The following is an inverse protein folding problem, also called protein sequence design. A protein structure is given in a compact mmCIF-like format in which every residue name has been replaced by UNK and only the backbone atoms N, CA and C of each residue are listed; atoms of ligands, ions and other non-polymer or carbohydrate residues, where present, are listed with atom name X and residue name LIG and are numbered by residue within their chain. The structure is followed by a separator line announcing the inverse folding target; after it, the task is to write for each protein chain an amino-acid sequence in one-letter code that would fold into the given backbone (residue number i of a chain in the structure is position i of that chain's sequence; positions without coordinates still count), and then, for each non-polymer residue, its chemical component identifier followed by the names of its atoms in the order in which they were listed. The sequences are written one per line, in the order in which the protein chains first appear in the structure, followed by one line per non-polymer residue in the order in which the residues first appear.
data_IF_263527741228
#
_entry.id   IF_263527741228
#
_cell.length_a   1.000
_cell.length_b   1.000
_cell.length_c   1.000
_cell.angle_alpha   90.00
_cell.angle_beta   90.00
_cell.angle_gamma   90.00
#
_symmetry.space_group_name_H-M   'P 1'
#
loop_
_entity.id
_entity.type
_entity.pdbx_description
1 polymer ?
#
# COMPACT_ATOMS: atom_id res chain seq x y z
N UNK A 1 39.86 -41.32 25.11
CA UNK A 1 38.83 -40.80 25.43
C UNK A 1 38.70 -39.97 26.18
N UNK A 2 37.81 -38.92 25.98
CA UNK A 2 37.77 -37.52 26.29
C UNK A 2 36.41 -37.09 25.64
N UNK A 3 35.15 -36.87 26.38
CA UNK A 3 34.07 -36.34 25.53
C UNK A 3 33.92 -34.79 26.06
N UNK A 4 33.80 -33.84 24.49
CA UNK A 4 33.48 -32.88 25.38
C UNK A 4 32.26 -32.33 25.58
N UNK A 5 32.12 -32.17 26.76
CA UNK A 5 31.06 -31.81 27.72
C UNK A 5 30.11 -30.44 27.20
N UNK A 6 29.43 -30.46 26.52
CA UNK A 6 27.79 -29.41 26.14
C UNK A 6 27.72 -28.99 27.37
N UNK A 7 28.12 -27.75 27.18
CA UNK A 7 27.21 -25.97 28.06
C UNK A 7 26.18 -25.89 27.60
N UNK A 8 25.35 -26.72 28.39
CA UNK A 8 23.84 -26.16 28.85
C UNK A 8 23.78 -24.97 29.40
N UNK A 9 23.44 -23.85 28.18
CA UNK A 9 23.28 -22.23 28.81
C UNK A 9 21.47 -22.98 28.86
N UNK A 10 21.17 -23.24 29.87
CA UNK A 10 19.82 -23.14 30.46
C UNK A 10 19.72 -22.33 31.46
N UNK A 11 19.20 -20.86 31.79
CA UNK A 11 18.73 -20.35 32.88
C UNK A 11 17.95 -21.22 33.10
N UNK A 12 17.53 -20.96 34.62
CA UNK A 12 16.46 -21.99 35.61
C UNK A 12 16.00 -20.82 35.74
N UNK A 13 14.42 -20.60 35.07
CA UNK A 13 12.68 -20.36 35.86
C UNK A 13 11.90 -20.09 34.69
N UNK A 14 10.74 -20.65 35.43
CA UNK A 14 9.50 -20.91 34.57
C UNK A 14 9.48 -21.75 34.08
N UNK A 15 8.90 -23.10 34.43
CA UNK A 15 8.77 -24.70 33.85
C UNK A 15 7.36 -24.07 32.14
N UNK A 16 7.87 -24.61 31.07
CA UNK A 16 7.13 -25.13 29.86
C UNK A 16 8.50 -25.61 29.00
N UNK A 17 9.26 -26.74 29.45
CA UNK A 17 9.86 -27.57 28.21
C UNK A 17 9.25 -28.14 26.92
N UNK A 18 8.78 -27.37 26.39
CA UNK A 18 9.05 -28.26 24.94
C UNK A 18 9.92 -28.08 24.53
N UNK A 19 10.73 -29.26 25.16
CA UNK A 19 11.91 -29.70 24.00
C UNK A 19 11.91 -29.85 22.61
N UNK A 20 11.62 -29.71 21.66
CA UNK A 20 11.49 -29.75 20.35
C UNK A 20 13.18 -30.05 19.78
N UNK A 21 13.91 -31.13 20.00
CA UNK A 21 14.90 -31.63 19.63
C UNK A 21 14.42 -32.79 18.45
N UNK A 22 13.94 -32.06 17.20
CA UNK A 22 13.56 -32.82 15.73
C UNK A 22 14.87 -32.73 15.60
N UNK A 23 15.65 -33.68 15.66
CA UNK A 23 16.75 -34.03 14.94
C UNK A 23 16.44 -34.19 13.35
N UNK A 24 17.39 -33.37 12.62
CA UNK A 24 17.86 -33.84 11.26
C UNK A 24 17.93 -35.76 10.82
N UNK A 25 17.43 -36.32 10.64
CA UNK A 25 17.74 -37.61 10.65
C UNK A 25 17.78 -37.53 8.95
N UNK A 26 19.31 -37.27 8.86
CA UNK A 26 19.94 -37.78 7.60
C UNK A 26 19.68 -38.83 6.91
N UNK A 27 18.75 -39.31 5.36
CA UNK A 27 19.09 -40.21 5.06
C UNK A 27 20.28 -40.24 3.92
N UNK A 28 20.88 -41.91 4.00
CA UNK A 28 22.21 -41.94 3.33
C UNK A 28 22.15 -41.71 1.83
N UNK A 29 21.88 -39.55 2.28
CA UNK A 29 22.26 -38.91 0.17
C UNK A 29 22.93 -37.63 0.50
N UNK A 30 23.58 -37.85 -0.61
CA UNK A 30 24.83 -36.40 -0.27
C UNK A 30 23.85 -35.06 -0.08
N UNK A 31 22.75 -35.19 -0.31
CA UNK A 31 22.41 -33.99 -0.16
C UNK A 31 21.66 -33.58 1.02
N UNK A 32 21.97 -32.33 1.79
CA UNK A 32 21.63 -31.66 3.20
C UNK A 32 19.79 -31.01 2.63
N UNK A 33 19.14 -31.49 3.14
CA UNK A 33 17.77 -30.94 2.52
C UNK A 33 17.44 -30.17 3.86
N UNK A 34 17.66 -28.45 3.74
CA UNK A 34 16.87 -27.97 4.82
C UNK A 34 15.62 -27.84 4.99
N UNK A 35 14.98 -28.12 6.28
CA UNK A 35 13.66 -27.66 6.39
C UNK A 35 13.71 -26.44 6.93
N UNK A 36 12.18 -26.30 6.41
CA UNK A 36 12.18 -24.53 6.66
C UNK A 36 12.13 -24.23 8.34
N UNK A 37 12.80 -23.84 8.98
CA UNK A 37 12.84 -23.11 10.09
C UNK A 37 12.54 -21.67 10.49
N UNK A 38 12.31 -21.50 11.40
CA UNK A 38 11.60 -19.85 11.40
C UNK A 38 13.23 -18.98 11.71
N UNK A 39 13.78 -17.86 11.91
CA UNK A 39 14.26 -16.55 11.94
C UNK A 39 15.36 -17.34 13.25
N UNK A 40 15.01 -17.79 14.34
CA UNK A 40 15.60 -18.29 14.93
C UNK A 40 16.53 -19.49 14.86
N UNK A 41 15.57 -20.34 13.97
CA UNK A 41 16.85 -21.22 13.28
C UNK A 41 17.90 -20.64 12.20
N UNK A 42 17.64 -19.50 11.77
CA UNK A 42 18.81 -19.22 10.91
C UNK A 42 20.11 -18.81 11.49
N UNK A 43 20.63 -18.38 12.46
CA UNK A 43 21.64 -18.39 13.23
C UNK A 43 21.96 -19.90 13.96
N UNK A 44 21.20 -20.77 14.40
CA UNK A 44 21.81 -21.59 14.24
C UNK A 44 22.09 -22.66 13.46
N UNK A 45 21.51 -22.56 12.08
CA UNK A 45 22.01 -23.12 10.72
C UNK A 45 23.22 -22.72 10.42
N UNK A 46 23.17 -21.67 10.23
CA UNK A 46 24.86 -20.70 10.20
C UNK A 46 25.84 -21.40 10.46
N UNK A 47 25.72 -21.48 11.96
CA UNK A 47 26.66 -21.85 12.96
C UNK A 47 26.98 -24.13 12.77
N UNK A 48 26.25 -24.52 12.38
CA UNK A 48 25.61 -25.80 11.92
C UNK A 48 25.85 -26.09 10.78
N UNK A 49 25.33 -26.19 9.90
CA UNK A 49 25.54 -26.93 8.67
C UNK A 49 26.87 -26.64 8.12
N UNK A 50 27.80 -25.77 8.13
CA UNK A 50 29.02 -25.59 7.25
C UNK A 50 30.11 -26.70 8.03
N UNK A 51 29.87 -27.03 9.75
CA UNK A 51 30.44 -27.88 10.62
C UNK A 51 30.37 -29.67 9.52
N UNK A 52 28.23 -29.81 9.56
CA UNK A 52 28.05 -30.88 8.66
C UNK A 52 28.51 -31.18 7.47
N UNK A 53 28.13 -30.32 6.46
CA UNK A 53 28.99 -30.56 5.04
C UNK A 53 29.92 -30.62 5.20
N UNK A 54 30.90 -29.79 5.51
CA UNK A 54 32.34 -29.81 5.96
C UNK A 54 33.06 -31.46 6.50
N UNK A 55 32.20 -32.00 7.25
CA UNK A 55 32.46 -33.27 8.01
C UNK A 55 31.86 -34.50 6.90
N UNK A 56 30.88 -33.83 6.01
CA UNK A 56 30.78 -35.14 5.07
C UNK A 56 31.51 -34.96 4.09
N UNK A 57 32.22 -33.57 3.43
CA UNK A 57 32.99 -33.80 1.98
C UNK A 57 34.88 -33.67 2.71
N UNK A 58 35.14 -34.16 4.21
CA UNK A 58 36.21 -34.74 4.31
C UNK A 58 37.14 -33.78 4.71
N UNK A 59 36.56 -32.23 4.96
CA UNK A 59 37.63 -31.21 4.93
C UNK A 59 38.11 -30.84 6.45
N UNK A 60 39.14 -30.43 6.42
CA UNK A 60 39.28 -29.60 7.83
C UNK A 60 38.39 -28.48 8.46
N UNK A 61 37.68 -28.76 9.26
CA UNK A 61 36.63 -27.68 9.26
C UNK A 61 37.17 -26.75 10.54
N UNK A 62 37.42 -25.12 10.36
CA UNK A 62 37.66 -24.43 11.06
C UNK A 62 36.30 -24.15 12.16
N UNK A 63 37.04 -23.38 12.93
CA UNK A 63 35.72 -22.74 14.13
C UNK A 63 34.92 -21.56 12.97
N UNK A 64 33.28 -21.06 13.07
CA UNK A 64 32.92 -20.06 12.17
C UNK A 64 33.32 -19.14 12.83
N UNK A 65 34.29 -18.07 11.80
CA UNK A 65 34.53 -16.94 12.49
C UNK A 65 33.08 -15.63 11.69
N UNK A 66 32.27 -15.98 11.73
CA UNK A 66 30.98 -15.46 11.70
C UNK A 66 30.29 -14.45 12.57
N UNK A 67 30.52 -14.88 13.90
CA UNK A 67 30.42 -14.22 14.94
C UNK A 67 30.89 -12.72 15.18
N UNK A 68 30.70 -11.54 15.37
CA UNK A 68 30.88 -9.96 15.00
C UNK A 68 31.33 -9.46 13.84
N UNK A 69 30.82 -10.68 12.71
CA UNK A 69 30.80 -9.91 11.00
C UNK A 69 29.70 -9.45 11.37
N UNK A 70 29.73 -7.76 11.05
CA UNK A 70 28.94 -6.51 10.63
C UNK A 70 28.63 -7.13 8.62
N UNK A 71 27.27 -7.30 9.07
CA UNK A 71 26.74 -7.20 7.62
C UNK A 71 26.50 -6.06 6.91
N UNK A 72 26.44 -5.69 5.41
CA UNK A 72 26.66 -4.92 4.72
C UNK A 72 25.03 -3.69 5.14
N UNK A 73 26.06 -2.38 5.14
CA UNK A 73 24.93 -1.76 5.67
C UNK A 73 25.56 -1.18 6.99
N UNK A 74 25.67 -1.96 7.68
CA UNK A 74 26.22 -1.72 9.29
C UNK A 74 27.49 -1.18 9.93
N UNK A 75 28.34 -0.91 8.97
CA UNK A 75 29.73 -0.78 9.62
C UNK A 75 29.94 0.79 9.94
N UNK A 76 29.19 1.44 9.26
CA UNK A 76 29.23 2.90 9.14
C UNK A 76 27.42 3.72 9.74
N UNK A 77 26.87 2.51 10.22
CA UNK A 77 25.55 3.76 10.88
C UNK A 77 25.63 4.17 11.85
N UNK A 78 25.01 5.33 11.71
CA UNK A 78 24.82 5.95 13.47
C UNK A 78 22.88 6.78 13.33
N UNK A 79 22.55 6.88 14.01
CA UNK A 79 21.04 7.49 13.98
C UNK A 79 21.00 8.42 13.71
N UNK A 80 22.16 9.53 13.57
CA UNK A 80 22.41 11.02 13.51
C UNK A 80 22.69 11.20 12.00
N UNK A 81 22.95 10.14 11.33
CA UNK A 81 23.37 9.99 9.89
C UNK A 81 22.74 10.47 8.57
N UNK A 82 21.62 10.46 9.04
CA UNK A 82 20.47 11.19 8.24
C UNK A 82 20.65 12.56 7.87
N UNK A 83 21.07 13.40 8.89
CA UNK A 83 21.20 15.05 9.06
C UNK A 83 22.23 14.97 7.61
N UNK A 84 23.59 13.98 7.78
CA UNK A 84 24.42 14.51 6.37
C UNK A 84 24.30 14.24 5.18
N UNK A 85 23.49 13.25 5.16
CA UNK A 85 22.48 13.05 3.95
C UNK A 85 21.50 14.30 3.66
N UNK A 86 20.72 14.87 4.38
CA UNK A 86 19.77 16.26 4.00
C UNK A 86 21.18 16.92 3.73
N UNK A 87 21.90 17.08 4.04
CA UNK A 87 23.29 18.82 4.16
C UNK A 87 23.90 18.15 2.88
N UNK A 88 24.39 16.98 2.49
CA UNK A 88 25.07 16.48 1.42
C UNK A 88 24.75 16.49 0.26
N UNK A 89 23.08 16.10 0.45
CA UNK A 89 22.30 15.28 -1.22
C UNK A 89 21.67 16.35 -1.39
N UNK A 90 20.51 17.05 -0.09
CA UNK A 90 19.73 17.91 -0.03
C UNK A 90 18.71 17.26 -0.39
N UNK A 91 18.63 15.93 0.10
CA UNK A 91 17.31 14.80 0.42
C UNK A 91 16.24 15.18 1.41
N UNK A 92 15.00 15.09 1.20
CA UNK A 92 13.84 15.40 2.14
C UNK A 92 14.12 14.62 3.47
N UNK A 93 13.74 15.33 4.55
CA UNK A 93 14.06 14.60 5.85
C UNK A 93 13.35 12.98 6.27
N UNK A 94 12.57 13.14 5.62
CA UNK A 94 12.41 11.54 5.97
C UNK A 94 12.44 10.88 5.07
N UNK A 95 12.78 11.22 3.78
CA UNK A 95 13.45 10.50 2.89
C UNK A 95 14.80 9.52 3.40
N UNK A 96 15.88 11.01 3.99
CA UNK A 96 16.68 10.88 4.43
C UNK A 96 16.98 9.93 5.67
N UNK A 97 15.89 9.86 6.22
CA UNK A 97 15.65 9.01 7.62
C UNK A 97 15.37 7.89 7.74
N UNK A 98 14.32 7.25 6.66
CA UNK A 98 14.01 6.25 5.40
C UNK A 98 15.49 5.63 4.73
N UNK A 99 16.45 5.82 4.27
CA UNK A 99 17.23 5.25 3.68
C UNK A 99 18.49 5.19 4.57
N UNK A 100 18.31 5.99 5.42
CA UNK A 100 19.64 5.81 6.77
C UNK A 100 19.12 4.67 7.74
N UNK A 101 17.87 4.16 7.58
CA UNK A 101 17.26 3.38 8.37
C UNK A 101 17.16 1.67 7.60
N UNK A 102 17.07 2.04 6.31
CA UNK A 102 16.98 0.80 5.62
C UNK A 102 18.20 0.56 5.02
N UNK A 103 19.41 1.21 4.73
CA UNK A 103 20.32 1.13 3.73
C UNK A 103 21.53 0.80 4.81
N UNK A 104 21.72 1.69 6.04
CA UNK A 104 22.36 2.50 6.86
C UNK A 104 23.58 3.07 6.21
N UNK A 105 25.20 2.74 6.13
CA UNK A 105 26.00 2.82 5.83
C UNK A 105 26.24 3.11 3.99
N UNK A 106 25.22 2.62 3.35
CA UNK A 106 25.22 2.18 1.86
C UNK A 106 24.27 3.39 1.37
N UNK A 107 23.29 4.08 2.52
CA UNK A 107 22.29 5.39 2.16
C UNK A 107 23.28 6.24 1.42
N UNK A 108 24.26 6.37 1.52
CA UNK A 108 25.49 7.68 0.61
C UNK A 108 25.39 7.17 -0.61
N UNK A 109 25.75 5.99 -1.15
CA UNK A 109 26.13 5.63 -2.26
C UNK A 109 24.14 4.99 -2.97
N UNK A 110 23.42 5.09 -2.35
CA UNK A 110 21.93 5.11 -2.90
C UNK A 110 21.58 6.95 -3.17
N UNK A 111 21.97 7.61 -2.12
CA UNK A 111 21.81 8.74 -2.41
C UNK A 111 22.45 9.47 -4.19
N UNK A 112 23.19 8.94 -4.03
CA UNK A 112 24.34 9.18 -5.25
C UNK A 112 23.61 9.06 -6.48
N UNK A 113 23.20 8.02 -6.86
CA UNK A 113 22.31 7.25 -7.65
C UNK A 113 21.18 8.18 -7.92
N UNK A 114 20.57 9.00 -7.13
CA UNK A 114 19.08 9.79 -7.20
C UNK A 114 19.19 10.71 -8.82
N UNK A 115 18.07 10.92 -8.92
CA UNK A 115 17.93 11.69 -10.30
C UNK A 115 17.59 13.42 -9.87
N UNK A 116 17.96 13.94 -10.06
CA UNK A 116 17.73 15.46 -9.85
C UNK A 116 16.21 16.30 -9.89
N UNK A 117 15.46 16.85 -9.17
CA UNK A 117 13.85 16.74 -8.93
C UNK A 117 13.27 17.88 -10.01
N UNK A 118 14.41 18.60 -9.82
CA UNK A 118 14.14 20.19 -10.61
C UNK A 118 13.33 21.14 -9.62
N UNK A 119 13.33 20.78 -8.40
CA UNK A 119 13.02 21.45 -7.35
C UNK A 119 14.06 22.32 -6.72
N UNK A 120 13.86 23.90 -5.91
CA UNK A 120 14.64 24.39 -4.88
C UNK A 120 14.99 23.61 -3.93
N UNK A 121 14.05 22.76 -3.37
CA UNK A 121 13.88 21.70 -2.56
C UNK A 121 12.62 20.73 -2.68
N UNK A 122 13.17 19.52 -2.23
CA UNK A 122 14.66 18.99 -1.89
C UNK A 122 15.16 18.68 -3.39
N UNK A 123 16.69 18.77 -3.45
CA UNK A 123 17.59 18.80 -4.86
C UNK A 123 17.38 17.73 -5.45
N UNK A 124 17.29 16.57 -5.07
CA UNK A 124 17.48 15.35 -5.18
C UNK A 124 16.71 14.06 -4.65
N UNK A 125 16.15 12.67 -5.37
CA UNK A 125 15.80 12.00 -4.96
C UNK A 125 13.93 12.54 -5.35
N UNK A 126 13.50 11.89 -6.33
CA UNK A 126 12.43 12.10 -7.08
C UNK A 126 11.71 11.12 -6.30
N UNK A 127 10.23 11.00 -5.07
CA UNK A 127 9.56 10.23 -4.39
C UNK A 127 8.99 9.61 -5.90
N UNK A 128 8.74 8.17 -5.70
CA UNK A 128 7.80 7.47 -6.29
C UNK A 128 6.73 7.58 -6.55
N UNK A 129 5.73 7.64 -5.06
CA UNK A 129 4.19 7.97 -4.34
C UNK A 129 4.47 9.13 -3.88
N UNK A 130 4.09 10.90 -3.69
CA UNK A 130 4.39 11.73 -2.67
C UNK A 130 3.68 11.20 -1.36
N UNK A 131 3.15 10.55 -0.65
CA UNK A 131 2.80 9.94 0.41
C UNK A 131 3.94 9.03 1.70
N UNK A 132 5.02 7.99 0.31
CA UNK A 132 6.20 6.98 0.96
C UNK A 132 7.59 7.86 0.49
N UNK A 133 8.31 7.47 1.80
CA UNK A 133 9.80 8.30 1.73
C UNK A 133 10.37 7.37 0.12
N UNK A 134 9.86 6.56 -0.64
CA UNK A 134 10.50 5.72 -1.66
C UNK A 134 10.98 6.25 -2.72
N UNK A 135 12.65 6.83 -3.10
CA UNK A 135 12.81 7.16 -3.95
C UNK A 135 13.40 6.70 -5.68
N UNK A 136 13.72 7.23 -6.94
CA UNK A 136 13.64 6.82 -7.57
C UNK A 136 15.45 6.00 -7.85
N UNK A 137 16.03 6.79 -6.92
CA UNK A 137 17.54 5.94 -6.41
C UNK A 137 17.48 4.54 -5.81
N UNK A 138 16.23 4.25 -5.00
CA UNK A 138 16.40 2.86 -4.43
C UNK A 138 16.11 1.45 -5.50
N UNK A 139 15.42 2.17 -6.66
CA UNK A 139 15.09 1.52 -7.99
C UNK A 139 15.92 1.03 -8.43
N UNK A 140 17.15 1.98 -9.00
CA UNK A 140 18.05 1.95 -9.35
C UNK A 140 19.29 0.95 -8.43
N UNK A 141 19.16 0.94 -7.02
CA UNK A 141 20.35 0.53 -6.37
C UNK A 141 19.22 -0.78 -6.45
N UNK A 142 18.15 -1.06 -5.94
CA UNK A 142 17.63 -2.50 -5.66
C UNK A 142 18.16 -3.65 -7.61
N UNK A 143 18.22 -2.67 -8.50
CA UNK A 143 18.50 -3.44 -9.46
C UNK A 143 19.54 -3.71 -9.39
N UNK A 144 20.88 -3.09 -8.88
CA UNK A 144 22.18 -3.76 -8.48
C UNK A 144 22.37 -4.73 -7.36
N UNK A 145 21.47 -4.26 -6.69
CA UNK A 145 21.38 -5.71 -5.90
C UNK A 145 20.38 -7.10 -5.83
N UNK A 146 20.53 -7.04 -7.16
CA UNK A 146 20.22 -8.16 -8.77
C UNK A 146 18.11 -8.51 -8.29
N UNK A 147 17.80 -7.17 -7.76
CA UNK A 147 16.12 -7.54 -8.48
C UNK A 147 15.92 -7.31 -9.76
N UNK A 148 15.59 -8.24 -9.89
CA UNK A 148 15.86 -8.54 -11.90
C UNK A 148 13.77 -8.25 -12.08
N UNK A 149 13.09 -8.20 -10.99
CA UNK A 149 11.77 -8.04 -11.63
C UNK A 149 10.95 -7.09 -11.04
N UNK A 150 9.78 -6.64 -11.78
CA UNK A 150 9.37 -5.71 -10.87
C UNK A 150 8.07 -6.01 -9.90
N UNK A 151 7.66 -7.20 -9.50
CA UNK A 151 7.06 -8.02 -7.90
C UNK A 151 8.51 -7.92 -7.33
N UNK A 152 9.50 -7.77 -7.58
CA UNK A 152 10.61 -8.23 -6.67
C UNK A 152 11.26 -6.53 -6.13
N UNK A 153 10.91 -6.02 -6.85
CA UNK A 153 11.37 -4.67 -6.24
C UNK A 153 9.94 -4.06 -5.36
N UNK A 154 8.98 -4.27 -5.98
CA UNK A 154 7.64 -3.33 -5.00
C UNK A 154 7.18 -4.10 -3.59
N UNK A 155 7.38 -5.52 -3.92
CA UNK A 155 7.37 -6.45 -3.14
C UNK A 155 8.45 -6.77 -1.41
N UNK A 156 9.45 -7.23 -2.12
CA UNK A 156 10.87 -7.28 -1.18
C UNK A 156 11.49 -6.15 -1.06
N UNK A 157 11.98 -5.27 -1.85
CA UNK A 157 12.93 -3.60 -1.66
C UNK A 157 12.22 -3.16 -0.93
N UNK A 158 11.57 -2.34 -1.56
CA UNK A 158 10.27 -1.32 -1.19
C UNK A 158 9.31 -1.95 -0.17
N UNK A 159 8.66 -2.66 0.01
CA UNK A 159 7.31 -3.34 0.23
C UNK A 159 5.93 -2.38 0.65
N UNK A 160 6.23 -1.14 -0.58
CA UNK A 160 5.12 -0.93 -0.82
C UNK A 160 3.90 -1.65 -1.01
N UNK A 161 4.21 -2.58 -1.60
CA UNK A 161 2.65 -3.51 -1.81
C UNK A 161 2.45 -4.20 -0.80
N UNK A 162 3.31 -4.30 0.29
CA UNK A 162 2.45 -4.63 1.80
C UNK A 162 1.74 -3.56 2.45
N UNK A 163 1.77 -2.61 2.60
CA UNK A 163 1.66 -0.95 3.20
C UNK A 163 0.69 -0.37 2.33
N UNK A 164 0.34 -0.24 0.82
CA UNK A 164 -0.67 0.13 0.33
C UNK A 164 -0.91 -0.33 -0.95
N UNK A 165 -1.32 -1.12 -1.55
CA UNK A 165 -1.95 -1.48 -2.19
C UNK A 165 -2.13 -0.60 -3.82
N UNK A 166 -3.36 0.58 -3.71
CA UNK A 166 -3.51 1.81 -4.10
C UNK A 166 -1.64 2.35 -4.66
N UNK A 167 -1.32 2.66 -3.76
CA UNK A 167 0.05 3.53 -4.18
C UNK A 167 1.01 2.56 -4.73
N UNK A 168 0.92 1.53 -4.48
CA UNK A 168 1.64 0.45 -5.30
C UNK A 168 1.75 0.31 -6.33
N UNK A 169 0.57 0.34 -7.06
CA UNK A 169 -0.31 0.50 -8.84
C UNK A 169 0.32 1.72 -9.40
N UNK A 170 0.01 2.58 -8.30
CA UNK A 170 0.10 4.05 -8.83
C UNK A 170 1.90 4.53 -9.11
N UNK A 171 2.50 3.99 -8.44
CA UNK A 171 4.12 3.82 -8.63
C UNK A 171 4.69 2.81 -9.53
N UNK A 172 3.89 1.85 -10.04
CA UNK A 172 3.95 0.82 -10.87
C UNK A 172 5.05 1.37 -12.01
N UNK A 173 4.10 2.00 -12.80
CA UNK A 173 4.57 2.48 -14.20
C UNK A 173 6.30 3.03 -14.04
N UNK A 174 6.36 3.91 -13.30
CA UNK A 174 7.62 4.86 -12.93
C UNK A 174 8.44 3.54 -12.66
N UNK A 175 8.18 2.60 -12.02
CA UNK A 175 9.17 2.12 -11.30
C UNK A 175 9.58 0.83 -12.31
N UNK A 176 8.86 0.26 -12.90
CA UNK A 176 9.36 -0.62 -14.11
C UNK A 176 10.21 0.48 -15.44
N UNK A 177 9.61 1.74 -15.65
CA UNK A 177 10.64 2.72 -16.26
C UNK A 177 11.66 2.76 -16.11
N UNK A 178 11.94 2.58 -14.43
CA UNK A 178 13.84 2.96 -14.27
C UNK A 178 13.79 1.46 -14.16
N UNK A 179 13.09 0.29 -14.08
CA UNK A 179 13.85 -0.94 -14.45
C UNK A 179 14.28 -0.97 -15.62
N UNK A 180 13.49 -0.73 -16.57
CA UNK A 180 13.99 -0.83 -17.91
C UNK A 180 14.91 -0.26 -18.80
N UNK A 181 15.28 0.62 -17.66
CA UNK A 181 16.26 1.67 -18.09
C UNK A 181 17.49 0.74 -18.04
N UNK A 182 17.37 0.39 -16.88
CA UNK A 182 18.76 0.09 -16.42
C UNK A 182 19.38 -1.54 -16.29
N UNK A 183 18.21 -2.16 -16.61
CA UNK A 183 18.22 -3.86 -17.20
C UNK A 183 18.32 -4.15 -18.84
N UNK A 184 17.94 -2.59 -19.86
CA UNK A 184 17.75 -2.80 -21.32
C UNK A 184 16.69 -3.65 -21.77
N UNK A 185 15.71 -3.16 -20.98
CA UNK A 185 14.24 -4.31 -21.20
C UNK A 185 13.64 -3.38 -22.78
N UNK A 186 12.93 -4.68 -23.24
CA UNK A 186 12.43 -3.87 -24.68
C UNK A 186 10.59 -3.90 -24.40
N UNK A 187 10.10 -2.68 -24.82
CA UNK A 187 8.76 -3.00 -24.52
C UNK A 187 7.55 -3.96 -24.59
N UNK A 188 8.42 -4.70 -25.00
CA UNK A 188 7.49 -5.99 -24.85
C UNK A 188 7.58 -6.59 -23.61
N UNK A 189 8.61 -6.81 -23.16
CA UNK A 189 9.56 -7.36 -21.54
C UNK A 189 8.82 -6.49 -20.71
N UNK A 190 8.89 -4.94 -21.22
CA UNK A 190 8.43 -3.86 -20.02
C UNK A 190 6.73 -4.21 -19.84
N UNK A 191 5.95 -4.64 -20.79
CA UNK A 191 4.66 -5.16 -20.89
C UNK A 191 4.45 -6.03 -19.73
N UNK A 192 4.73 -7.40 -20.05
CA UNK A 192 4.81 -8.34 -19.52
C UNK A 192 5.21 -8.07 -18.14
N UNK A 193 6.26 -7.21 -17.67
CA UNK A 193 6.55 -7.41 -16.11
C UNK A 193 5.29 -6.51 -15.35
N UNK A 194 4.87 -5.59 -16.26
CA UNK A 194 3.80 -4.29 -15.66
C UNK A 194 3.03 -5.31 -15.43
N UNK A 195 2.35 -6.78 -16.75
CA UNK A 195 0.80 -7.43 -16.71
C UNK A 195 1.16 -8.00 -14.79
N UNK A 196 2.51 -8.71 -15.28
CA UNK A 196 2.58 -9.69 -13.96
C UNK A 196 3.02 -9.10 -12.45
N UNK A 197 3.33 -7.49 -12.47
CA UNK A 197 2.99 -7.25 -11.11
C UNK A 197 1.90 -6.49 -11.06
N UNK A 198 0.80 -5.86 -11.81
CA UNK A 198 -0.54 -6.12 -11.80
C UNK A 198 -1.32 -7.06 -11.12
N UNK A 199 -0.98 -8.52 -11.71
CA UNK A 199 -2.02 -9.55 -11.33
C UNK A 199 -0.89 -9.91 -9.69
N UNK A 200 -0.31 -9.54 -9.66
CA UNK A 200 0.32 -10.14 -8.39
C UNK A 200 -0.25 -9.10 -7.28
N UNK A 201 -0.17 -8.11 -7.62
CA UNK A 201 -0.84 -6.70 -6.78
C UNK A 201 -2.65 -7.12 -6.26
N UNK A 202 -3.23 -7.73 -7.29
CA UNK A 202 -4.36 -7.98 -7.25
C UNK A 202 -4.93 -9.50 -6.44
N UNK A 203 -4.05 -10.34 -6.92
CA UNK A 203 -4.33 -11.55 -6.96
C UNK A 203 -3.72 -11.68 -5.32
N UNK A 204 -2.45 -11.22 -5.07
CA UNK A 204 -1.76 -11.81 -4.12
C UNK A 204 -1.78 -10.75 -2.52
N UNK A 205 -2.23 -9.38 -2.77
CA UNK A 205 -1.64 -8.26 -2.12
C UNK A 205 -3.26 -7.91 -1.89
N UNK A 206 -4.22 -8.63 -2.21
CA UNK A 206 -5.77 -8.63 -1.51
C UNK A 206 -6.56 -7.02 -1.93
N UNK A 207 -5.90 -6.41 -3.31
CA UNK A 207 -6.44 -5.58 -3.98
C UNK A 207 -8.36 -6.45 -3.97
N UNK A 208 -8.81 -7.25 -4.25
CA UNK A 208 -9.84 -8.06 -4.84
C UNK A 208 -10.36 -8.70 -3.65
N UNK A 209 -9.77 -8.73 -2.58
CA UNK A 209 -10.00 -9.26 -1.33
C UNK A 209 -10.68 -8.29 -0.39
N UNK A 210 -9.99 -6.72 -0.46
CA UNK A 210 -10.69 -6.29 0.25
C UNK A 210 -11.92 -5.47 -0.02
N UNK A 211 -11.84 -5.10 -1.81
CA UNK A 211 -13.36 -5.57 -2.51
C UNK A 211 -14.18 -6.01 -2.16
N UNK A 212 -13.93 -7.61 -2.10
CA UNK A 212 -15.19 -8.55 -1.94
C UNK A 212 -15.32 -8.07 -0.17
N UNK A 213 -14.81 -7.70 0.52
CA UNK A 213 -14.93 -8.10 2.18
C UNK A 213 -16.07 -6.27 2.17
N UNK A 214 -15.69 -5.15 1.28
CA UNK A 214 -16.09 -4.05 1.01
C UNK A 214 -18.08 -4.23 0.43
N UNK A 215 -18.04 -4.83 -0.36
CA UNK A 215 -18.91 -5.08 -1.39
C UNK A 215 -19.92 -6.86 -0.48
N UNK A 216 -19.53 -7.09 1.16
CA UNK A 216 -20.19 -7.98 2.29
C UNK A 216 -21.00 -7.28 3.07
N UNK A 217 -21.34 -5.73 2.67
CA UNK A 217 -22.37 -5.03 3.73
C UNK A 217 -23.52 -5.68 2.61
N UNK A 218 -24.45 -6.74 3.78
CA UNK A 218 -25.94 -6.92 3.00
C UNK A 218 -26.35 -5.23 2.75
N UNK A 219 -26.59 -4.79 1.99
CA UNK A 219 -27.43 -3.83 1.60
C UNK A 219 -29.12 -3.85 2.58
N UNK A 220 -29.27 -3.66 3.41
CA UNK A 220 -30.49 -4.04 4.35
C UNK A 220 -32.06 -2.92 3.68
N UNK A 221 -31.90 -2.95 2.51
CA UNK A 221 -32.73 -1.97 2.01
C UNK A 221 -34.05 -2.65 0.91
N UNK A 222 -34.75 -2.24 1.40
CA UNK A 222 -36.25 -2.82 0.69
C UNK A 222 -35.78 -2.31 -0.99
N UNK A 223 -36.67 -2.87 -1.94
CA UNK A 223 -36.97 -2.91 -3.06
C UNK A 223 -37.32 -1.39 -3.55
N UNK A 224 -38.04 -0.91 -2.62
CA UNK A 224 -39.04 0.20 -3.01
C UNK A 224 -37.43 1.83 -2.52
N UNK A 225 -36.83 1.88 -1.39
CA UNK A 225 -35.76 1.70 -0.61
C UNK A 225 -34.85 2.23 -2.01
N UNK A 226 -33.86 1.31 -2.46
CA UNK A 226 -33.08 1.09 -3.00
C UNK A 226 -33.55 1.95 -4.47
N UNK A 227 -34.76 1.81 -5.04
CA UNK A 227 -35.52 2.39 -6.12
C UNK A 227 -34.72 4.16 -6.05
N UNK A 228 -35.59 4.53 -4.54
CA UNK A 228 -35.35 5.98 -4.08
C UNK A 228 -34.02 6.39 -4.01
N UNK A 229 -32.78 6.07 -3.65
CA UNK A 229 -31.78 6.17 -3.83
C UNK A 229 -31.07 6.24 -5.39
N UNK A 230 -31.64 5.47 -5.72
CA UNK A 230 -30.84 5.62 -7.16
C UNK A 230 -31.45 6.60 -8.07
N UNK A 231 -32.94 6.94 -7.25
CA UNK A 231 -33.53 8.45 -8.15
C UNK A 231 -32.86 9.36 -7.42
N UNK A 232 -32.40 9.42 -5.98
CA UNK A 232 -31.54 10.60 -5.31
C UNK A 232 -30.52 10.49 -6.30
N UNK A 233 -29.42 9.53 -6.40
CA UNK A 233 -28.15 9.48 -7.14
C UNK A 233 -28.19 9.88 -8.51
N UNK A 234 -29.39 9.90 -9.68
CA UNK A 234 -29.64 10.18 -10.68
C UNK A 234 -29.96 11.98 -10.91
N UNK A 235 -30.14 12.60 -9.64
CA UNK A 235 -31.42 13.88 -9.61
C UNK A 235 -29.11 14.55 -8.96
N UNK A 236 -28.62 13.96 -8.62
CA UNK A 236 -27.20 14.59 -8.18
C UNK A 236 -26.17 14.41 -10.11
N UNK A 237 -26.15 13.33 -10.16
CA UNK A 237 -25.41 13.22 -12.20
C UNK A 237 -26.42 13.88 -12.52
N UNK A 238 -26.08 14.81 -12.86
CA UNK A 238 -26.72 15.68 -14.09
C UNK A 238 -26.34 15.30 -15.58
N UNK A 239 -24.98 14.84 -15.27
CA UNK A 239 -24.49 14.71 -16.65
C UNK A 239 -25.02 13.02 -16.86
N UNK A 240 -25.30 12.61 -16.42
CA UNK A 240 -25.94 10.51 -16.02
C UNK A 240 -24.60 10.09 -16.99
N UNK A 241 -23.60 10.50 -15.90
CA UNK A 241 -22.00 9.13 -16.01
C UNK A 241 -22.37 8.47 -15.46
N UNK A 242 -23.01 8.24 -14.66
CA UNK A 242 -23.29 7.02 -14.19
C UNK A 242 -21.83 6.98 -12.42
N UNK A 243 -21.47 7.87 -12.17
CA UNK A 243 -20.90 8.43 -11.44
C UNK A 243 -21.03 9.96 -10.62
N UNK A 244 -20.37 10.56 -9.38
CA UNK A 244 -20.64 12.05 -9.11
C UNK A 244 -19.40 11.97 -8.37
N UNK A 245 -18.90 13.28 -9.63
CA UNK A 245 -17.79 13.72 -9.35
C UNK A 245 -17.36 15.05 -8.19
N UNK A 246 -16.26 15.60 -7.88
CA UNK A 246 -15.94 16.34 -6.58
C UNK A 246 -16.73 17.49 -7.17
N UNK A 247 -16.81 18.11 -8.23
CA UNK A 247 -17.93 19.00 -8.96
C UNK A 247 -18.88 18.81 -8.87
N UNK A 248 -19.68 17.87 -9.06
CA UNK A 248 -21.43 17.55 -8.66
C UNK A 248 -21.88 17.95 -7.20
N UNK A 249 -20.74 17.24 -6.17
CA UNK A 249 -20.81 17.57 -5.08
C UNK A 249 -20.42 18.93 -4.68
N UNK A 250 -19.47 19.77 -5.08
CA UNK A 250 -19.87 21.15 -5.05
C UNK A 250 -20.83 22.12 -5.36
N UNK A 251 -21.19 21.56 -6.67
CA UNK A 251 -22.66 22.11 -7.08
C UNK A 251 -24.21 22.09 -6.46
N UNK A 252 -24.13 20.34 -5.75
CA UNK A 252 -24.95 20.14 -4.98
C UNK A 252 -25.19 20.58 -3.59
N UNK A 253 -23.85 21.35 -3.17
CA UNK A 253 -23.64 21.98 -2.03
C UNK A 253 -23.58 23.43 -2.28
N UNK A 254 -23.34 24.16 -3.38
CA UNK A 254 -23.75 25.29 -3.91
C UNK A 254 -25.18 25.66 -3.97
N UNK A 255 -26.21 24.90 -4.29
CA UNK A 255 -27.25 24.77 -4.14
C UNK A 255 -28.19 24.88 -3.12
N UNK A 256 -27.00 24.12 -1.73
CA UNK A 256 -27.85 24.36 -0.82
C UNK A 256 -27.87 25.55 0.11
N UNK A 257 -26.90 26.57 -0.23
CA UNK A 257 -26.82 27.63 0.59
C UNK A 257 -25.73 28.32 1.53
N UNK A 258 -25.08 26.95 1.58
CA UNK A 258 -23.49 27.08 2.04
C UNK A 258 -22.61 27.71 1.14
N UNK A 259 -22.05 28.66 2.01
CA UNK A 259 -20.95 29.65 0.45
C UNK A 259 -19.86 28.83 -0.05
N UNK A 260 -19.00 29.06 -0.73
CA UNK A 260 -18.08 28.15 -1.19
C UNK A 260 -17.53 27.41 -0.37
N UNK A 261 -17.61 26.11 -0.66
CA UNK A 261 -17.14 24.74 0.12
C UNK A 261 -15.74 25.23 -0.48
N UNK A 262 -14.75 24.91 0.89
CA UNK A 262 -13.16 24.91 0.24
C UNK A 262 -12.94 23.69 -0.23
N UNK A 263 -12.02 23.49 -1.23
CA UNK A 263 -11.72 22.18 -1.54
C UNK A 263 -11.05 21.04 -0.75
N UNK A 264 -10.51 21.31 0.53
CA UNK A 264 -10.35 20.69 1.49
C UNK A 264 -11.80 19.62 1.82
N UNK A 265 -12.40 20.62 2.43
CA UNK A 265 -13.53 19.88 2.64
C UNK A 265 -14.39 19.15 1.52
N UNK A 266 -14.48 19.51 0.49
CA UNK A 266 -15.15 18.80 -0.55
C UNK A 266 -14.44 17.49 -0.48
N UNK A 267 -12.50 17.07 -0.47
CA UNK A 267 -12.19 15.84 -0.26
C UNK A 267 -12.29 15.37 1.13
N UNK A 268 -12.43 15.81 2.31
CA UNK A 268 -13.11 15.15 2.96
C UNK A 268 -14.31 14.37 2.90
N UNK A 269 -15.27 15.16 2.43
CA UNK A 269 -17.10 14.64 2.24
C UNK A 269 -16.68 13.40 0.69
N UNK A 270 -16.12 13.44 0.18
CA UNK A 270 -15.48 12.72 -0.66
C UNK A 270 -14.83 11.04 0.01
N UNK A 271 -14.02 11.60 0.66
CA UNK A 271 -13.21 10.23 1.23
C UNK A 271 -13.89 9.50 2.69
N UNK A 272 -15.11 9.45 2.63
CA UNK A 272 -15.54 9.57 3.69
C UNK A 272 -16.77 8.02 3.02
N UNK A 273 -16.81 8.11 1.56
CA UNK A 273 -17.71 7.45 0.85
C UNK A 273 -17.01 6.70 -0.65
N UNK A 274 -16.02 7.33 -1.09
CA UNK A 274 -15.12 7.44 -2.16
C UNK A 274 -14.38 5.63 -0.95
N UNK A 275 -14.83 4.54 -1.90
CA UNK A 275 -14.38 3.73 -0.84
C UNK A 275 -12.59 2.86 -1.81
N UNK A 276 -13.16 3.16 -2.93
CA UNK A 276 -12.08 2.71 -4.18
C UNK A 276 -11.04 4.04 -4.38
N UNK A 277 -11.26 5.12 -3.65
CA UNK A 277 -10.10 6.24 -4.03
C UNK A 277 -9.98 7.00 -5.32
N UNK A 278 -11.12 6.10 -6.32
CA UNK A 278 -10.88 6.79 -7.73
C UNK A 278 -11.15 8.36 -7.77
N UNK A 279 -11.66 9.04 -6.85
CA UNK A 279 -12.19 10.51 -6.62
C UNK A 279 -13.20 10.85 -7.39
N UNK A 280 -14.27 9.68 -7.30
CA UNK A 280 -15.97 9.68 -7.68
C UNK A 280 -16.30 9.04 -6.65
N UNK A 281 -17.84 9.23 -6.77
CA UNK A 281 -18.59 8.02 -5.87
C UNK A 281 -19.40 7.28 -6.90
N UNK A 282 -19.43 5.91 -6.90
CA UNK A 282 -19.75 5.44 -7.59
C UNK A 282 -21.36 4.72 -6.95
N UNK A 283 -22.56 3.96 -8.12
CA UNK A 283 -23.85 3.98 -7.07
C UNK A 283 -23.84 2.66 -6.41
N UNK A 284 -22.98 1.91 -6.53
CA UNK A 284 -22.80 0.99 -5.20
C UNK A 284 -22.42 1.35 -4.27
N UNK A 285 -21.18 2.29 -4.00
CA UNK A 285 -20.48 3.10 -2.94
C UNK A 285 -21.81 3.73 -2.50
N UNK A 286 -22.54 4.69 -3.03
CA UNK A 286 -23.81 5.47 -2.53
C UNK A 286 -24.85 4.62 -2.06
N UNK A 287 -24.87 3.26 -2.70
CA UNK A 287 -26.21 2.27 -1.99
C UNK A 287 -25.28 1.78 -0.74
N UNK A 288 -24.18 1.24 -0.68
CA UNK A 288 -23.33 1.01 0.74
C UNK A 288 -23.32 2.12 1.97
N UNK A 289 -23.50 3.41 1.49
CA UNK A 289 -23.27 4.88 2.33
C UNK A 289 -25.04 5.25 3.06
N UNK A 290 -25.35 4.75 2.06
CA UNK A 290 -27.11 4.65 2.58
C UNK A 290 -27.48 3.72 3.12
N UNK A 291 -27.22 2.32 3.48
CA UNK A 291 -27.30 1.52 4.04
C UNK A 291 -26.71 1.25 5.43
N UNK A 292 -25.87 1.93 5.66
CA UNK A 292 -24.42 1.86 6.75
C UNK A 292 -25.40 3.50 7.26
N UNK A 293 -25.91 3.92 7.14
CA UNK A 293 -27.36 5.15 8.10
C UNK A 293 -28.08 4.34 8.36
N UNK A 294 -28.48 3.89 7.37
CA UNK A 294 -30.08 3.22 8.13
C UNK A 294 -29.53 1.74 8.75
N UNK A 295 -28.40 1.11 9.56
CA UNK A 295 -27.94 0.49 9.85
C UNK A 295 -27.86 0.68 11.40
N UNK A 296 -27.53 2.34 11.00
CA UNK A 296 -26.88 3.03 12.29
C UNK A 296 -25.97 3.07 12.92
N UNK A 297 -24.68 2.32 11.73
CA UNK A 297 -22.98 2.07 11.68
C UNK A 297 -22.68 3.40 11.70
N UNK A 298 -23.32 4.35 10.61
CA UNK A 298 -22.74 6.18 10.72
C UNK A 298 -23.32 7.12 11.25
N UNK A 299 -23.60 7.72 11.87
CA UNK A 299 -24.11 8.68 12.31
C UNK A 299 -24.45 9.48 11.75
N UNK A 300 -23.86 10.57 10.80
CA UNK A 300 -23.98 11.54 10.46
C UNK A 300 -22.81 11.94 9.20
N UNK A 301 -23.26 11.87 7.64
CA UNK A 301 -22.77 12.25 6.60
C UNK A 301 -23.25 13.16 6.03
N UNK A 302 -22.57 14.12 5.84
CA UNK A 302 -22.78 15.24 4.61
C UNK A 302 -23.58 15.03 3.62
N UNK A 303 -22.89 14.19 2.79
CA UNK A 303 -23.01 13.61 1.35
C UNK A 303 -24.98 13.93 1.49
N UNK A 304 -24.93 12.73 2.48
CA UNK A 304 -25.82 11.66 2.73
C UNK A 304 -27.18 12.95 2.59
N UNK A 305 -27.09 14.23 3.94
CA UNK A 305 -27.93 15.09 3.76
C UNK A 305 -28.28 15.92 2.42
N UNK A 306 -27.22 16.07 1.54
CA UNK A 306 -27.10 16.70 0.19
C UNK A 306 -27.91 15.64 -0.39
N UNK A 307 -27.93 14.87 -0.49
CA UNK A 307 -28.76 14.00 -1.42
C UNK A 307 -30.20 13.73 -0.83
N UNK A 308 -30.75 13.72 0.05
CA UNK A 308 -31.83 14.07 1.02
C UNK A 308 -33.10 15.43 0.53
N UNK A 309 -31.69 16.44 0.46
CA UNK A 309 -32.49 18.01 0.30
C UNK A 309 -32.47 18.16 -1.48
N UNK A 310 -32.07 17.75 -2.34
CA UNK A 310 -31.50 17.96 -4.07
C UNK A 310 -32.99 16.92 -4.22
N UNK A 311 -33.58 16.18 -3.87
CA UNK A 311 -34.34 14.98 -3.93
C UNK A 311 -35.73 16.07 -3.45
N UNK A 312 -35.78 16.70 -2.55
CA UNK A 312 -37.06 17.37 -2.17
C UNK A 312 -37.26 18.52 -2.93
N UNK A 313 -36.03 19.36 -3.04
CA UNK A 313 -36.16 20.33 -4.16
C UNK A 313 -36.97 20.00 -5.43
N UNK A 314 -36.02 18.99 -6.08
CA UNK A 314 -36.49 18.21 -7.21
C UNK A 314 -38.40 18.10 -7.23
N UNK A 315 -38.60 17.43 -6.12
CA UNK A 315 -39.84 16.83 -5.81
C UNK A 315 -40.65 18.21 -5.88
N UNK A 316 -40.67 19.50 -5.08
CA UNK A 316 -41.39 20.82 -5.36
C UNK A 316 -41.27 21.42 -6.19
N UNK A 317 -40.23 21.61 -7.04
CA UNK A 317 -40.38 22.26 -8.54
C UNK A 317 -40.88 21.45 -9.59
N UNK A 318 -40.92 20.04 -9.28
CA UNK A 318 -42.08 19.21 -10.27
C UNK A 318 -43.34 19.32 -10.15
N UNK A 319 -43.88 19.44 -8.61
CA UNK A 319 -45.40 19.55 -8.53
C UNK A 319 -45.90 21.02 -8.49
N UNK A 320 -44.63 22.23 -8.63
CA UNK A 320 -44.92 23.60 -8.90
C UNK A 320 -44.87 23.73 -10.49
N UNK A 321 -44.41 22.97 -11.30
CA UNK A 321 -44.10 23.23 -12.84
C UNK A 321 -45.50 21.93 -13.14
N UNK A 322 -46.25 21.49 -12.12
CA UNK A 322 -47.53 20.59 -12.66
C UNK A 322 -48.41 21.73 -12.21
N UNK A 323 -48.42 22.32 -11.22
CA UNK A 323 -49.42 23.02 -11.13
C UNK A 323 -49.80 24.41 -11.94
N UNK A 324 -50.02 23.95 -13.48
CA UNK A 324 -50.61 25.46 -14.20
C UNK A 324 -51.33 25.95 -13.45
N UNK A 325 -50.97 27.35 -12.98
CA UNK A 325 -51.82 28.37 -13.22
C UNK A 325 -52.60 29.12 -13.98
N UNK A 326 -53.33 28.14 -14.39
CA UNK A 326 -54.69 28.89 -15.27
C UNK A 326 -55.31 29.49 -14.55
N UNK A 327 -54.99 30.86 -14.90
CA UNK A 327 -55.42 31.95 -14.39
C UNK A 327 -57.44 32.58 -14.25
N UNK A 328 -57.78 31.61 -13.82
CA UNK A 328 -59.50 31.71 -14.03
C UNK A 328 -60.12 33.07 -13.48
N UNK A 329 -60.08 34.07 -13.89
CA UNK A 329 -60.46 35.06 -14.02
C UNK A 329 -61.28 35.41 -16.04
N UNK A 330 -62.51 35.24 -15.89
CA UNK A 330 -63.77 34.81 -15.21
C UNK A 330 -64.33 36.29 -15.65
N UNK A 331 -64.92 36.33 -16.30
CA UNK A 331 -65.06 37.77 -18.27
C UNK A 331 -66.45 37.97 -17.37
N UNK A 332 -66.53 39.38 -16.77
CA UNK A 332 -67.58 40.41 -17.89
C UNK A 332 -67.25 41.62 -18.14
#
# INVERSE_FOLDING_TARGET
MDEPTTREICSPSSGNTHCASRILQTPDSPWSQDRPGSAAHFTWNIFNIPYHICKACRLECMESKTDGLLIEGAHGWTPTMYIRLVQDFGLECEVAQHLANAYGDRAFAVAKLASLTGKRWPIIGKKMHPEFPYIDAEVRYGVREYAMTAVDMIARRLRLAFLNVQAATEALPGIVDIMAEELNWSEAEKKKQLEKASEFLKNEMGQLVNRASKDKHPINLTKEEIQLYIKRFQIIDKDHKGYVSINDIRRGLKNFGEADVPGEELHEILREIDTNMNGQVELDEYLQMMSAIKSGHVAYSRFARMAEMEHEKHEKDSLTKKITVERSGGGL
#
